data_IF_291277954707
#
_entry.id   IF_291277954707
#
_cell.length_a   1.000
_cell.length_b   1.000
_cell.length_c   1.000
_cell.angle_alpha   90.00
_cell.angle_beta   90.00
_cell.angle_gamma   90.00
#
_symmetry.space_group_name_H-M   'P 1'
#
loop_
_entity.id
_entity.type
_entity.pdbx_description
1 polymer ?
#
# COMPACT_ATOMS: atom_id res chain seq x y z
N UNK A 1 25.24 65.43 -30.82
CA UNK A 1 25.34 64.94 -28.89
C UNK A 1 24.51 62.90 -28.97
N UNK A 2 25.06 62.69 -29.23
CA UNK A 2 23.99 61.27 -28.56
C UNK A 2 25.54 59.82 -29.16
N UNK A 3 26.18 59.84 -27.99
CA UNK A 3 27.04 58.76 -27.89
C UNK A 3 27.28 58.40 -26.84
N UNK A 4 26.36 58.30 -25.60
CA UNK A 4 26.91 57.77 -24.13
C UNK A 4 25.22 56.64 -24.04
N UNK A 5 24.93 56.54 -25.14
CA UNK A 5 23.70 55.44 -24.90
C UNK A 5 24.31 54.17 -25.20
N UNK A 6 24.97 54.09 -25.90
CA UNK A 6 25.64 52.23 -26.32
C UNK A 6 26.47 51.57 -25.32
N UNK A 7 27.18 52.33 -25.08
CA UNK A 7 27.90 51.06 -23.73
C UNK A 7 26.83 50.74 -22.66
N UNK A 8 25.84 51.13 -22.09
CA UNK A 8 24.94 51.34 -21.07
C UNK A 8 24.11 49.35 -21.86
N UNK A 9 23.73 49.81 -22.79
CA UNK A 9 22.67 48.74 -23.81
C UNK A 9 23.91 47.62 -23.78
N UNK A 10 24.94 47.61 -24.14
CA UNK A 10 25.87 46.34 -24.12
C UNK A 10 25.90 45.72 -22.71
N UNK A 11 26.28 46.66 -21.54
CA UNK A 11 26.18 46.20 -20.33
C UNK A 11 24.92 45.34 -20.29
N UNK A 12 23.60 45.86 -20.16
CA UNK A 12 22.96 45.15 -19.99
C UNK A 12 22.40 43.76 -20.95
N UNK A 13 22.94 43.71 -21.74
CA UNK A 13 22.82 42.66 -23.07
C UNK A 13 23.96 41.53 -22.55
N UNK A 14 25.29 41.52 -21.96
CA UNK A 14 25.74 41.07 -21.33
C UNK A 14 25.55 40.58 -20.33
N UNK A 15 25.14 41.66 -19.25
CA UNK A 15 24.82 41.01 -18.03
C UNK A 15 23.35 39.74 -18.45
N UNK A 16 22.40 40.08 -19.29
CA UNK A 16 21.49 38.79 -19.18
C UNK A 16 21.43 37.70 -20.08
N UNK A 17 22.82 38.27 -20.74
CA UNK A 17 23.84 36.46 -21.38
C UNK A 17 24.57 35.32 -19.90
N UNK A 18 25.18 36.50 -19.18
CA UNK A 18 25.68 36.16 -18.15
C UNK A 18 24.33 35.36 -17.04
N UNK A 19 23.30 35.95 -17.34
CA UNK A 19 22.17 35.27 -15.81
C UNK A 19 21.49 33.91 -16.78
N UNK A 20 21.36 34.05 -18.29
CA UNK A 20 20.87 33.11 -18.85
C UNK A 20 21.51 31.82 -19.42
N UNK A 21 23.73 32.14 -19.62
CA UNK A 21 24.02 30.66 -19.09
C UNK A 21 24.34 30.19 -18.18
N UNK A 22 24.24 31.10 -16.85
CA UNK A 22 23.96 30.33 -15.10
C UNK A 22 22.51 29.72 -15.09
N UNK A 23 21.82 30.42 -15.74
CA UNK A 23 20.17 29.84 -15.65
C UNK A 23 20.53 28.83 -16.57
N UNK A 24 20.51 28.38 -17.47
CA UNK A 24 20.64 27.21 -18.90
C UNK A 24 21.79 26.39 -18.10
N UNK A 25 22.67 27.07 -17.56
CA UNK A 25 23.92 25.69 -16.78
C UNK A 25 22.70 25.21 -16.04
N UNK A 26 22.27 25.91 -14.82
CA UNK A 26 21.74 25.50 -13.82
C UNK A 26 20.94 23.70 -13.83
N UNK A 27 19.85 24.81 -14.72
CA UNK A 27 18.92 23.83 -15.19
C UNK A 27 19.30 22.58 -16.35
N UNK A 28 20.57 22.70 -17.08
CA UNK A 28 21.25 21.31 -17.69
C UNK A 28 21.43 20.79 -16.85
N UNK A 29 22.45 21.12 -15.01
CA UNK A 29 22.92 20.39 -14.25
C UNK A 29 21.70 19.90 -13.59
N UNK A 30 20.16 20.50 -13.53
CA UNK A 30 19.01 19.92 -12.68
C UNK A 30 18.48 18.64 -13.27
N UNK A 31 18.35 18.71 -14.85
CA UNK A 31 18.24 17.65 -15.72
C UNK A 31 19.17 16.59 -15.98
N UNK A 32 20.56 16.57 -15.25
CA UNK A 32 21.21 15.68 -15.63
C UNK A 32 21.34 15.22 -14.32
N UNK A 33 21.27 15.78 -12.56
CA UNK A 33 20.95 15.20 -11.54
C UNK A 33 19.91 14.25 -11.60
N UNK A 34 18.34 14.79 -12.45
CA UNK A 34 17.21 13.88 -12.26
C UNK A 34 17.34 12.41 -13.03
N UNK A 35 18.07 12.61 -14.48
CA UNK A 35 18.23 12.01 -14.74
C UNK A 35 18.77 10.57 -14.36
N UNK A 36 20.24 11.23 -13.98
CA UNK A 36 21.00 10.60 -12.39
C UNK A 36 19.78 9.10 -12.15
N UNK A 37 19.38 10.10 -11.08
CA UNK A 37 18.60 9.99 -9.94
C UNK A 37 17.25 9.15 -10.75
N UNK A 38 16.68 9.29 -12.01
CA UNK A 38 16.33 8.07 -12.38
C UNK A 38 16.94 6.88 -13.30
N UNK A 39 17.77 6.73 -13.79
CA UNK A 39 18.43 5.46 -13.64
C UNK A 39 18.96 4.90 -12.48
N UNK A 40 19.10 5.65 -11.39
CA UNK A 40 19.67 4.70 -9.71
C UNK A 40 17.95 4.58 -9.86
N UNK A 41 16.94 4.87 -9.93
CA UNK A 41 15.39 4.08 -9.50
C UNK A 41 14.70 3.89 -10.15
N UNK A 42 14.86 3.28 -11.91
CA UNK A 42 14.75 2.76 -12.38
C UNK A 42 15.71 1.16 -12.56
N UNK A 43 16.63 0.91 -11.49
CA UNK A 43 17.41 -0.16 -11.13
C UNK A 43 17.20 -0.71 -9.81
N UNK A 44 16.25 -0.17 -9.21
CA UNK A 44 15.45 -0.57 -8.37
C UNK A 44 14.23 -1.35 -8.81
N UNK A 45 13.91 -1.78 -9.70
CA UNK A 45 12.35 -1.96 -9.98
C UNK A 45 12.38 -3.68 -9.00
N UNK A 46 13.20 -4.57 -8.84
CA UNK A 46 13.27 -5.87 -7.86
C UNK A 46 13.82 -5.57 -6.78
N UNK A 47 13.53 -5.50 -5.90
CA UNK A 47 14.08 -6.03 -4.51
C UNK A 47 13.77 -7.03 -3.93
N UNK A 48 14.63 -8.11 -3.39
CA UNK A 48 14.16 -9.36 -2.81
C UNK A 48 14.59 -8.83 -1.41
N UNK A 49 14.31 -9.54 -0.29
CA UNK A 49 14.92 -9.62 1.30
C UNK A 49 14.47 -11.14 1.83
N UNK A 50 15.86 -11.72 2.11
CA UNK A 50 15.27 -12.73 3.06
C UNK A 50 14.56 -12.51 4.65
N UNK A 51 13.33 -13.23 4.93
CA UNK A 51 12.44 -13.06 5.89
C UNK A 51 12.97 -14.30 6.45
N UNK A 52 13.73 -14.77 6.63
CA UNK A 52 14.36 -16.25 7.63
C UNK A 52 13.63 -15.94 8.84
N UNK A 53 12.23 -16.45 9.29
CA UNK A 53 11.68 -16.31 10.94
C UNK A 53 10.47 -15.56 10.71
N UNK A 54 10.15 -14.32 9.68
CA UNK A 54 9.25 -13.42 10.06
C UNK A 54 8.10 -14.14 9.70
N UNK A 55 7.62 -13.89 10.89
CA UNK A 55 5.79 -14.19 11.20
C UNK A 55 4.76 -13.14 10.60
N UNK A 56 5.61 -11.68 10.66
CA UNK A 56 4.57 -10.78 10.34
C UNK A 56 5.40 -9.61 9.56
N UNK A 57 4.56 -9.00 8.23
CA UNK A 57 5.06 -7.90 7.93
C UNK A 57 4.00 -6.49 7.64
N UNK A 58 5.03 -5.64 8.07
CA UNK A 58 4.31 -4.09 7.86
C UNK A 58 4.58 -3.85 7.01
N UNK A 59 3.47 -3.02 6.11
CA UNK A 59 3.43 -2.40 5.06
C UNK A 59 3.14 -1.06 5.34
N UNK A 60 3.61 0.36 5.31
CA UNK A 60 4.07 0.99 5.55
C UNK A 60 3.87 2.56 4.84
N UNK A 61 3.65 4.06 5.18
CA UNK A 61 3.50 5.14 4.06
C UNK A 61 4.56 6.12 4.79
N UNK A 62 5.83 5.85 4.94
CA UNK A 62 6.72 7.07 4.98
C UNK A 62 5.73 8.69 5.28
N UNK A 63 5.22 9.15 4.68
CA UNK A 63 4.89 10.46 4.55
C UNK A 63 3.49 10.60 3.81
N UNK A 64 2.49 11.80 4.30
CA UNK A 64 1.26 11.47 4.42
C UNK A 64 0.58 11.92 2.99
N UNK A 65 1.37 12.61 2.00
CA UNK A 65 1.19 13.23 1.06
C UNK A 65 1.10 13.18 -0.15
N UNK A 66 1.23 11.68 -0.43
CA UNK A 66 1.10 10.95 -2.11
C UNK A 66 0.29 10.16 -2.04
N UNK A 67 -0.65 9.87 -2.81
CA UNK A 67 -1.09 8.23 -3.18
C UNK A 67 -0.40 7.19 -3.29
N UNK A 68 -0.75 6.29 -2.97
CA UNK A 68 -0.09 4.85 -2.79
C UNK A 68 -1.49 3.73 -4.10
N UNK A 69 -1.53 4.62 -5.05
CA UNK A 69 -2.53 3.91 -5.80
C UNK A 69 -1.67 2.54 -6.76
N UNK A 70 -2.61 1.50 -6.64
CA UNK A 70 -2.33 -0.07 -7.36
C UNK A 70 -0.92 -0.77 -6.35
N UNK A 71 -0.97 -1.11 -5.36
CA UNK A 71 -0.11 -2.22 -4.63
C UNK A 71 -1.21 -3.19 -4.60
N UNK A 72 -0.30 -4.11 -5.30
CA UNK A 72 -1.11 -5.63 -5.00
C UNK A 72 -0.22 -6.00 -4.15
N UNK A 73 -0.32 -7.13 -2.99
CA UNK A 73 0.39 -8.27 -2.25
C UNK A 73 -0.34 -9.65 -2.90
N UNK A 74 0.84 -10.68 -3.11
CA UNK A 74 0.80 -11.44 -3.59
C UNK A 74 1.38 -13.00 -2.73
N UNK A 75 0.49 -13.83 -1.74
CA UNK A 75 0.81 -14.82 -1.25
C UNK A 75 1.25 -15.85 -2.34
N UNK A 76 2.73 -16.32 -2.45
CA UNK A 76 3.08 -17.53 -3.31
C UNK A 76 3.69 -18.38 -2.65
N UNK A 77 3.60 -19.65 -2.62
CA UNK A 77 4.15 -21.09 -1.92
C UNK A 77 4.93 -21.18 -2.55
N UNK A 78 5.39 -21.35 -3.78
CA UNK A 78 6.81 -20.99 -4.81
C UNK A 78 8.15 -20.20 -4.45
N UNK A 79 7.63 -19.04 -3.45
CA UNK A 79 8.50 -17.93 -3.46
C UNK A 79 8.71 -18.42 -1.84
N UNK A 80 10.39 -18.14 -1.12
CA UNK A 80 10.97 -18.42 -0.06
C UNK A 80 11.27 -16.97 0.55
N UNK A 81 10.99 -15.91 -0.49
CA UNK A 81 12.13 -14.56 0.38
C UNK A 81 10.46 -13.57 0.09
N UNK A 82 10.56 -11.92 0.46
CA UNK A 82 9.95 -11.48 0.00
C UNK A 82 10.38 -10.52 -1.69
N UNK A 83 9.76 -10.60 -1.99
CA UNK A 83 10.24 -9.66 -3.29
C UNK A 83 9.16 -8.43 -3.47
N UNK A 84 9.24 -7.74 -3.82
CA UNK A 84 8.71 -5.83 -4.33
C UNK A 84 9.27 -6.02 -5.66
N UNK A 85 8.41 -5.85 -6.50
CA UNK A 85 8.25 -5.65 -7.89
C UNK A 85 7.87 -4.07 -7.96
N UNK A 86 8.48 -3.23 -8.08
CA UNK A 86 8.04 -1.74 -8.27
C UNK A 86 8.21 -1.12 -9.49
N UNK A 87 7.13 -1.04 -10.22
CA UNK A 87 7.08 -0.88 -12.07
C UNK A 87 6.20 1.05 -11.56
N UNK A 88 6.34 1.03 -10.36
CA UNK A 88 5.59 2.54 -9.72
C UNK A 88 7.26 3.71 -9.90
N UNK A 89 8.04 4.15 -10.35
CA UNK A 89 8.91 4.96 -10.45
C UNK A 89 8.46 6.42 -9.60
N UNK A 90 7.12 6.82 -9.18
CA UNK A 90 6.67 7.47 -8.92
C UNK A 90 6.65 7.48 -6.89
N UNK A 91 7.04 6.09 -6.57
CA UNK A 91 7.31 5.69 -5.78
C UNK A 91 8.51 4.89 -5.53
N UNK A 92 9.12 5.60 -3.90
CA UNK A 92 10.39 4.60 -3.41
C UNK A 92 9.67 3.89 -2.59
N UNK A 93 10.46 2.58 -2.67
CA UNK A 93 10.23 1.20 -2.03
C UNK A 93 11.87 0.99 -0.78
N UNK A 94 11.48 1.10 -0.05
CA UNK A 94 12.70 0.59 1.08
C UNK A 94 12.19 -0.80 1.96
N UNK A 95 12.88 -2.05 1.57
CA UNK A 95 12.37 -2.93 2.34
C UNK A 95 13.56 -3.36 3.56
N UNK A 96 13.30 -3.39 4.95
CA UNK A 96 14.23 -3.81 5.93
C UNK A 96 13.56 -4.70 6.95
N UNK A 97 14.40 -5.36 7.48
CA UNK A 97 14.04 -6.78 8.65
C UNK A 97 14.73 -6.76 9.90
N UNK A 98 14.14 -5.99 10.97
CA UNK A 98 14.44 -6.18 11.90
C UNK A 98 13.79 -6.61 13.32
N UNK A 99 14.06 -7.19 14.56
CA UNK A 99 12.97 -8.12 15.60
C UNK A 99 12.55 -9.06 14.62
N UNK A 100 12.47 -9.92 13.79
CA UNK A 100 11.59 -10.65 13.12
C UNK A 100 10.31 -10.41 12.62
N UNK A 101 10.29 -8.77 12.42
CA UNK A 101 9.67 -8.13 11.18
C UNK A 101 9.69 -7.56 10.15
N UNK A 102 8.97 -8.05 9.12
CA UNK A 102 9.72 -7.63 7.42
C UNK A 102 8.49 -6.36 7.85
N UNK A 103 9.65 -5.01 6.99
CA UNK A 103 8.82 -4.21 7.30
C UNK A 103 9.40 -3.21 5.44
N UNK A 104 8.13 -3.13 4.82
CA UNK A 104 8.11 -2.62 3.77
C UNK A 104 7.84 -0.90 3.77
N UNK A 105 8.51 0.08 3.43
CA UNK A 105 8.74 1.24 3.89
C UNK A 105 8.70 2.06 2.16
N UNK A 106 6.88 2.47 2.14
CA UNK A 106 6.79 3.43 0.59
C UNK A 106 6.77 4.76 1.20
N UNK A 107 8.09 5.56 0.24
CA UNK A 107 8.30 6.80 0.03
C UNK A 107 7.73 7.71 -1.08
N UNK A 108 7.82 8.76 -1.12
CA UNK A 108 8.00 9.32 -1.96
C UNK A 108 9.08 9.13 -3.40
N UNK A 109 8.54 8.59 -4.75
CA UNK A 109 9.69 8.38 -5.56
C UNK A 109 10.01 10.09 -6.74
N UNK A 110 10.81 10.17 -7.37
CA UNK A 110 11.32 10.83 -7.99
C UNK A 110 10.64 10.85 -9.32
N UNK A 111 9.58 11.59 -9.84
CA UNK A 111 8.69 11.24 -11.16
C UNK A 111 9.14 12.23 -12.09
N UNK A 112 9.36 12.01 -13.70
CA UNK A 112 9.25 12.98 -14.58
C UNK A 112 7.45 13.26 -14.80
N UNK A 113 6.90 13.96 -15.60
CA UNK A 113 6.22 14.92 -15.85
C UNK A 113 5.46 13.71 -16.96
N UNK A 114 6.08 12.62 -17.26
CA UNK A 114 5.40 11.76 -18.37
C UNK A 114 5.38 10.79 -18.48
N UNK A 115 5.81 9.71 -16.77
CA UNK A 115 5.76 8.58 -17.11
C UNK A 115 4.19 8.17 -17.04
N UNK A 116 4.33 6.64 -16.95
CA UNK A 116 3.24 5.90 -16.97
C UNK A 116 3.32 5.52 -15.02
N UNK A 117 2.11 5.54 -14.35
CA UNK A 117 2.12 4.97 -13.48
C UNK A 117 1.81 3.33 -13.28
N UNK A 118 2.77 2.67 -13.62
CA UNK A 118 3.39 1.45 -12.84
C UNK A 118 2.54 1.30 -11.28
N UNK A 119 1.83 -0.46 -11.41
CA UNK A 119 1.83 -0.70 -10.10
C UNK A 119 2.83 -1.19 -9.10
N UNK A 120 2.73 -1.60 -7.75
CA UNK A 120 3.82 -2.39 -7.03
C UNK A 120 3.40 -3.86 -6.84
N UNK A 121 3.89 -4.58 -7.20
CA UNK A 121 3.77 -6.05 -6.43
C UNK A 121 4.80 -6.73 -5.84
N UNK A 122 4.17 -6.87 -4.41
CA UNK A 122 4.82 -7.46 -3.32
C UNK A 122 3.96 -8.68 -2.95
N UNK A 123 5.26 -9.77 -3.42
CA UNK A 123 5.23 -11.30 -3.46
C UNK A 123 5.91 -11.88 -2.04
N UNK A 124 5.04 -12.48 -1.44
CA UNK A 124 5.02 -12.90 -0.21
C UNK A 124 5.49 -14.29 0.03
N UNK A 125 5.84 -15.16 0.73
CA UNK A 125 6.25 -16.37 1.19
C UNK A 125 4.95 -16.74 1.93
N UNK A 126 4.25 -17.76 2.02
CA UNK A 126 3.46 -18.26 2.87
C UNK A 126 3.58 -18.26 4.17
N UNK A 127 4.79 -18.34 4.58
CA UNK A 127 5.70 -18.03 6.65
C UNK A 127 5.15 -16.42 6.86
N UNK A 128 4.59 -16.25 5.92
CA UNK A 128 3.90 -14.54 6.68
C UNK A 128 2.80 -14.96 6.70
N UNK A 129 2.81 -14.93 8.54
CA UNK A 129 1.12 -15.33 8.42
C UNK A 129 -0.10 -14.18 8.82
N UNK A 130 1.06 -13.04 9.03
CA UNK A 130 0.64 -11.21 9.43
C UNK A 130 0.64 -10.48 8.73
N UNK A 131 -0.08 -9.51 8.18
CA UNK A 131 0.26 -8.24 7.43
C UNK A 131 -0.64 -6.91 8.22
N UNK A 132 0.19 -5.66 8.58
CA UNK A 132 -0.03 -4.82 8.64
C UNK A 132 0.23 -3.52 8.09
N UNK A 133 -1.06 -2.72 7.94
CA UNK A 133 -1.44 -1.82 7.13
C UNK A 133 -1.24 -0.42 7.83
N UNK A 134 -0.39 0.43 7.49
CA UNK A 134 -0.04 1.65 8.46
C UNK A 134 0.16 3.01 7.24
N UNK A 135 -0.78 3.79 7.57
CA UNK A 135 -0.87 4.76 6.16
C UNK A 135 -1.34 4.75 4.73
N UNK A 136 -1.43 3.15 4.46
CA UNK A 136 -1.32 2.58 2.92
C UNK A 136 -2.86 2.32 2.79
N UNK A 137 -3.17 3.22 1.90
CA UNK A 137 -4.24 3.19 0.38
C UNK A 137 -4.59 2.29 -0.81
N UNK A 138 -5.44 1.56 -0.88
CA UNK A 138 -5.71 1.04 -2.44
C UNK A 138 -4.99 0.01 -2.44
N UNK A 139 -4.68 -1.20 -1.25
CA UNK A 139 -4.11 -2.53 -1.24
C UNK A 139 -4.81 -3.35 -2.09
N UNK A 140 -4.96 -4.25 -2.86
CA UNK A 140 -5.22 -5.72 -3.39
C UNK A 140 -4.47 -6.76 -3.22
N UNK A 141 -5.36 -7.73 -2.27
CA UNK A 141 -4.79 -8.89 -2.20
C UNK A 141 -5.38 -10.38 -2.70
N UNK A 142 -4.09 -11.07 -3.27
CA UNK A 142 -4.47 -12.31 -3.40
C UNK A 142 -3.53 -13.56 -2.99
N UNK A 143 -4.00 -14.38 -2.82
CA UNK A 143 -3.51 -15.65 -2.39
C UNK A 143 -4.31 -17.33 -2.93
N UNK A 144 -3.17 -18.02 -3.65
CA UNK A 144 -3.26 -19.44 -4.31
C UNK A 144 -2.43 -20.07 -3.61
N UNK A 145 -2.79 -20.25 -1.90
CA UNK A 145 -2.08 -21.18 -0.99
C UNK A 145 -2.36 -22.86 -1.31
N UNK A 146 -1.14 -23.61 -1.45
CA UNK A 146 -1.90 -25.38 -1.62
C UNK A 146 -1.85 -25.46 -0.01
N UNK A 147 -2.81 -27.06 -0.23
CA UNK A 147 -3.11 -27.27 1.13
C UNK A 147 -1.83 -27.91 1.82
N UNK A 148 -1.42 -27.60 2.98
CA UNK A 148 -2.42 -27.07 4.29
C UNK A 148 -2.50 -25.63 4.14
N UNK A 149 -3.73 -25.23 4.10
CA UNK A 149 -3.96 -23.91 4.29
C UNK A 149 -3.20 -22.93 5.21
N UNK A 150 -3.10 -22.06 5.07
CA UNK A 150 -2.28 -20.91 6.75
C UNK A 150 -3.58 -20.21 7.26
N UNK A 151 -2.93 -19.86 7.93
CA UNK A 151 -3.52 -18.79 8.64
C UNK A 151 -3.88 -17.11 8.40
N UNK A 152 -4.19 -16.43 8.47
CA UNK A 152 -3.74 -14.95 7.88
C UNK A 152 -4.57 -13.77 8.84
N UNK A 153 -3.87 -13.08 9.05
CA UNK A 153 -4.59 -11.62 9.94
C UNK A 153 -4.21 -10.42 8.80
N UNK A 154 -4.72 -10.28 8.75
CA UNK A 154 -4.75 -8.61 7.70
C UNK A 154 -5.44 -7.36 9.36
N UNK A 155 -4.83 -6.57 9.57
CA UNK A 155 -4.58 -5.14 10.61
C UNK A 155 -4.58 -4.04 9.50
N UNK A 156 -5.48 -3.44 10.24
CA UNK A 156 -5.13 -1.76 9.98
C UNK A 156 -5.43 -0.97 11.08
N UNK A 157 -4.06 -0.10 11.29
CA UNK A 157 -3.85 0.49 12.11
C UNK A 157 -4.26 2.14 11.86
N UNK A 158 -4.57 2.52 10.66
CA UNK A 158 -5.13 4.06 10.35
C UNK A 158 -6.66 3.89 9.61
N UNK A 159 -7.28 5.04 9.81
CA UNK A 159 -8.17 5.51 8.61
C UNK A 159 -8.06 5.38 7.51
N UNK A 160 -8.81 5.99 6.69
CA UNK A 160 -9.31 5.72 5.54
C UNK A 160 -8.27 5.07 4.36
N UNK A 161 -7.99 3.95 5.36
CA UNK A 161 -7.30 2.20 4.44
C UNK A 161 -8.34 1.51 3.71
N UNK A 162 -7.94 1.30 2.83
CA UNK A 162 -9.04 -0.03 1.38
C UNK A 162 -8.05 -0.74 1.26
N UNK A 163 -8.25 -1.94 1.70
CA UNK A 163 -8.07 -3.04 1.54
C UNK A 163 -9.07 -4.19 0.75
N UNK A 164 -8.75 -4.56 -0.50
CA UNK A 164 -9.47 -5.41 -1.67
C UNK A 164 -9.09 -6.73 -1.08
N UNK A 165 -9.77 -7.75 -1.08
CA UNK A 165 -9.44 -9.31 -1.48
C UNK A 165 -9.91 -9.76 -2.42
N UNK A 166 -9.44 -10.04 -3.34
CA UNK A 166 -9.61 -10.76 -4.58
C UNK A 166 -9.97 -12.13 -4.79
N UNK A 167 -9.21 -12.93 -4.42
CA UNK A 167 -9.11 -14.54 -3.98
C UNK A 167 -7.96 -14.94 -3.35
N UNK A 168 -8.66 -15.84 -2.42
CA UNK A 168 -7.70 -15.95 -1.16
C UNK A 168 -8.02 -17.46 -0.59
N UNK A 169 -7.86 -18.22 -0.53
CA UNK A 169 -7.67 -19.97 0.19
C UNK A 169 -7.22 -20.17 1.11
N UNK A 170 -7.25 -19.77 2.84
CA UNK A 170 -6.37 -20.29 3.76
C UNK A 170 -7.91 -20.40 4.66
N UNK A 171 -6.90 -21.23 5.61
CA UNK A 171 -7.87 -21.44 6.73
C UNK A 171 -8.81 -21.08 7.82
N UNK A 172 -7.77 -19.90 8.15
CA UNK A 172 -8.62 -18.92 9.00
C UNK A 172 -7.94 -17.32 8.50
N UNK A 173 -8.96 -16.11 7.94
CA UNK A 173 -9.13 -15.20 8.11
C UNK A 173 -9.28 -13.96 9.45
N UNK A 174 -8.59 -13.19 9.50
CA UNK A 174 -8.83 -12.35 10.57
C UNK A 174 -8.45 -11.07 10.14
N UNK A 175 -9.69 -10.10 10.11
CA UNK A 175 -9.51 -9.13 9.71
C UNK A 175 -9.48 -7.87 10.86
N UNK A 176 -8.52 -7.46 11.50
CA UNK A 176 -8.72 -6.25 12.17
C UNK A 176 -8.87 -4.93 12.10
N UNK A 177 -9.17 -3.79 12.88
CA UNK A 177 -9.01 -2.14 12.32
C UNK A 177 -8.53 -1.98 13.78
N UNK A 178 -7.70 -0.74 14.37
CA UNK A 178 -7.41 -0.29 15.68
C UNK A 178 -8.01 0.81 14.83
N UNK A 179 -8.59 1.32 13.96
CA UNK A 179 -8.94 3.04 13.79
C UNK A 179 -10.51 2.92 14.51
N UNK A 180 -10.59 3.70 15.35
CA UNK A 180 -12.07 4.65 16.24
C UNK A 180 -12.50 5.49 15.20
N UNK A 181 -11.89 6.08 14.45
CA UNK A 181 -12.52 7.46 13.77
C UNK A 181 -14.24 7.23 12.95
N UNK A 182 -14.65 8.30 13.22
CA UNK A 182 -15.91 8.00 12.77
C UNK A 182 -16.62 9.37 11.57
N UNK A 183 -15.21 9.88 11.15
CA UNK A 183 -15.60 10.25 10.06
C UNK A 183 -15.65 9.01 8.79
N UNK A 184 -17.16 9.27 8.31
CA UNK A 184 -17.62 8.61 6.82
C UNK A 184 -16.44 8.42 6.16
N UNK A 185 -16.18 9.67 5.70
CA UNK A 185 -15.09 9.41 4.48
C UNK A 185 -13.98 9.68 4.48
N UNK A 186 -13.41 9.28 5.87
CA UNK A 186 -12.08 8.03 6.17
C UNK A 186 -12.27 7.13 6.80
N UNK A 187 -13.28 6.23 6.51
CA UNK A 187 -13.42 4.59 7.27
C UNK A 187 -12.51 3.92 6.87
N UNK A 188 -11.96 2.80 7.10
CA UNK A 188 -11.20 1.57 7.02
C UNK A 188 -11.93 0.87 6.65
N UNK A 189 -11.89 -0.25 5.45
CA UNK A 189 -12.28 -0.86 4.75
C UNK A 189 -11.83 -2.31 3.92
N UNK A 190 -12.50 -3.33 4.88
CA UNK A 190 -12.10 -4.27 3.81
C UNK A 190 -13.35 -4.68 2.87
N UNK A 191 -12.87 -4.75 1.51
CA UNK A 191 -13.56 -5.49 0.51
C UNK A 191 -13.49 -6.88 0.17
N UNK A 192 -13.88 -7.98 0.60
CA UNK A 192 -13.88 -9.40 0.14
C UNK A 192 -14.55 -9.65 -1.52
N UNK A 193 -14.35 -9.43 -2.48
CA UNK A 193 -14.72 -9.17 -3.96
C UNK A 193 -14.52 -10.37 -4.84
N UNK A 194 -13.57 -11.48 -4.54
CA UNK A 194 -13.48 -12.63 -5.39
C UNK A 194 -13.83 -13.97 -4.56
N UNK A 195 -13.64 -15.00 -5.10
CA UNK A 195 -13.46 -16.52 -5.00
C UNK A 195 -13.07 -16.21 -3.39
N UNK A 196 -13.33 -16.57 -2.40
CA UNK A 196 -12.77 -16.26 -0.59
C UNK A 196 -13.56 -17.70 -0.14
N UNK A 197 -12.25 -19.06 0.19
CA UNK A 197 -12.38 -20.00 0.60
C UNK A 197 -12.06 -20.24 2.25
N UNK A 198 -12.28 -20.38 3.30
CA UNK A 198 -11.95 -20.06 4.30
C UNK A 198 -12.38 -21.15 5.44
N UNK A 199 -12.28 -21.68 6.79
CA UNK A 199 -13.39 -22.46 7.56
C UNK A 199 -13.93 -21.09 8.47
N UNK A 200 -12.95 -20.84 8.89
CA UNK A 200 -13.19 -19.16 9.61
C UNK A 200 -12.78 -18.35 9.54
N UNK A 201 -13.48 -16.92 9.17
CA UNK A 201 -13.26 -15.63 9.26
C UNK A 201 -13.66 -15.20 10.33
N UNK A 202 -12.90 -14.16 10.62
CA UNK A 202 -12.90 -13.45 11.89
C UNK A 202 -12.81 -11.71 12.25
N UNK A 203 -14.10 -11.51 11.98
CA UNK A 203 -13.93 -9.60 11.62
C UNK A 203 -14.28 -8.69 13.40
N UNK A 204 -12.71 -7.69 13.58
CA UNK A 204 -12.50 -6.91 14.72
C UNK A 204 -12.55 -5.60 14.26
N UNK A 205 -13.24 -4.88 14.46
CA UNK A 205 -13.21 -3.72 13.72
C UNK A 205 -14.63 -2.41 14.70
N UNK A 206 -13.68 -2.09 15.37
CA UNK A 206 -14.37 -0.88 16.11
C UNK A 206 -15.21 0.60 15.41
N UNK A 207 -14.70 0.76 14.47
CA UNK A 207 -15.72 1.34 13.13
C UNK A 207 -14.87 1.23 11.83
N UNK A 208 -16.00 1.19 10.72
CA UNK A 208 -15.22 1.53 9.17
C UNK A 208 -16.22 1.10 8.64
N UNK A 209 -16.02 -0.12 7.66
CA UNK A 209 -16.72 -0.50 5.91
C UNK A 209 -16.28 -2.39 5.80
N UNK A 210 -16.80 -3.11 5.94
CA UNK A 210 -16.87 -4.35 5.71
C UNK A 210 -18.10 -4.88 4.32
N UNK A 211 -17.29 -5.25 2.98
CA UNK A 211 -18.20 -5.47 1.80
C UNK A 211 -17.64 -6.86 1.58
N UNK A 212 -19.04 -7.82 1.54
CA UNK A 212 -18.68 -9.18 0.89
C UNK A 212 -19.61 -9.35 0.11
N UNK A 213 -19.05 -9.27 -1.66
CA UNK A 213 -19.70 -9.25 -2.82
C UNK A 213 -20.05 -10.52 -3.40
N UNK A 214 -18.98 -11.13 -2.94
CA UNK A 214 -19.19 -12.34 -4.08
C UNK A 214 -19.15 -13.40 -2.92
N UNK A 215 -19.19 -14.79 -3.38
CA UNK A 215 -19.82 -15.92 -2.83
C UNK A 215 -18.25 -16.42 -1.56
N UNK A 216 -18.31 -16.01 -0.60
CA UNK A 216 -17.03 -16.19 0.40
C UNK A 216 -17.66 -17.55 1.29
N UNK A 217 -17.06 -18.61 0.34
CA UNK A 217 -17.42 -19.97 1.47
C UNK A 217 -16.80 -19.90 2.65
N UNK A 218 -17.41 -19.38 3.74
CA UNK A 218 -16.80 -19.46 4.67
C UNK A 218 -17.59 -20.34 5.66
N UNK A 219 -17.17 -21.86 6.31
CA UNK A 219 -18.28 -22.17 7.40
C UNK A 219 -18.12 -21.40 8.34
N UNK A 220 -18.15 -20.71 9.13
CA UNK A 220 -18.03 -19.95 10.12
C UNK A 220 -17.40 -18.51 10.20
N UNK A 221 -18.41 -17.35 10.03
CA UNK A 221 -17.97 -15.94 10.10
C UNK A 221 -17.98 -15.65 11.71
N UNK A 222 -17.35 -15.09 12.76
CA UNK A 222 -16.94 -14.09 13.62
C UNK A 222 -16.72 -13.23 13.64
N UNK A 223 -18.30 -12.44 13.86
CA UNK A 223 -18.20 -10.40 13.80
C UNK A 223 -18.52 -10.19 14.89
N UNK A 224 -17.54 -9.21 15.48
CA UNK A 224 -16.79 -8.60 16.65
C UNK A 224 -16.70 -7.50 15.84
N UNK A 225 -18.36 -6.44 15.91
CA UNK A 225 -18.43 -5.09 15.27
C UNK A 225 -18.62 -3.97 16.19
N UNK A 226 -17.91 -2.67 16.20
CA UNK A 226 -18.74 -2.06 16.92
C UNK A 226 -19.78 -0.93 16.51
N UNK A 227 -20.33 0.31 17.12
CA UNK A 227 -21.65 0.50 16.71
C UNK A 227 -21.70 1.47 14.99
N UNK A 228 -20.11 1.66 14.68
CA UNK A 228 -20.24 1.98 13.69
C UNK A 228 -19.37 1.32 12.52
N UNK A 229 -19.76 0.22 12.73
CA UNK A 229 -19.77 -0.62 11.22
C UNK A 229 -20.68 -0.70 10.06
N UNK A 230 -20.30 -0.12 8.78
CA UNK A 230 -20.95 -0.30 8.00
C UNK A 230 -20.97 -2.36 7.48
N UNK A 231 -21.45 -2.79 7.55
CA UNK A 231 -21.79 -4.28 6.82
C UNK A 231 -22.27 -4.59 5.97
N UNK A 232 -21.93 -4.79 4.53
CA UNK A 232 -22.80 -5.05 3.00
C UNK A 232 -22.35 -6.50 2.62
N UNK A 233 -23.66 -7.30 2.70
CA UNK A 233 -22.81 -8.61 2.46
C UNK A 233 -24.17 -9.64 1.45
N UNK A 234 -24.53 -10.68 0.75
CA UNK A 234 -25.76 -11.65 0.22
C UNK A 234 -25.86 -12.15 1.50
N UNK A 235 -27.25 -12.61 1.76
CA UNK A 235 -28.25 -13.31 2.72
C UNK A 235 -27.61 -14.57 3.38
N UNK A 236 -26.80 -15.44 2.32
CA UNK A 236 -26.11 -16.63 2.80
C UNK A 236 -24.62 -16.58 3.44
N UNK A 237 -24.54 -15.30 4.07
CA UNK A 237 -23.13 -14.94 3.98
C UNK A 237 -24.00 -14.27 5.56
N UNK A 238 -24.95 -13.81 5.88
CA UNK A 238 -25.44 -13.65 7.38
C UNK A 238 -25.68 -14.88 7.55
N UNK A 239 -26.68 -15.98 7.32
CA UNK A 239 -26.81 -16.94 7.90
C UNK A 239 -25.60 -17.56 8.50
N UNK A 240 -24.39 -17.15 8.32
CA UNK A 240 -23.31 -18.52 8.58
C UNK A 240 -21.95 -17.47 9.94
N UNK A 241 -22.80 -16.65 10.25
CA UNK A 241 -22.60 -14.94 10.67
C UNK A 241 -22.82 -14.92 11.94
N UNK A 242 -22.09 -15.28 12.85
CA UNK A 242 -22.60 -15.36 14.21
C UNK A 242 -21.74 -13.98 15.28
N UNK A 243 -22.61 -13.00 15.00
CA UNK A 243 -22.08 -12.03 16.13
C UNK A 243 -22.23 -12.17 17.57
N UNK A 244 -20.90 -11.52 17.92
CA UNK A 244 -20.09 -12.10 19.56
C UNK A 244 -20.48 -10.48 20.05
N UNK A 245 -21.98 -10.13 20.61
CA UNK A 245 -22.13 -9.02 21.97
C UNK A 245 -21.44 -9.20 23.30
N UNK A 246 -20.67 -8.14 23.42
CA UNK A 246 -20.60 -8.12 25.21
C UNK A 246 -22.09 -7.57 25.60
N UNK A 247 -22.61 -8.94 26.14
CA UNK A 247 -23.87 -8.55 26.88
C UNK A 247 -23.55 -7.77 28.46
N UNK A 248 -23.88 -5.96 27.85
CA UNK A 248 -23.24 -5.30 28.87
C UNK A 248 -24.69 -5.76 30.06
N UNK A 249 -24.02 -6.29 31.15
CA UNK A 249 -25.08 -6.47 32.27
C UNK A 249 -25.25 -4.33 32.65
N UNK A 250 -26.68 -4.39 32.28
CA UNK A 250 -26.97 -3.11 33.43
C UNK A 250 -28.20 -4.12 34.37
#
# INVERSE_FOLDING_TARGET
>A
MTSRALPKLGVCLFLLAVIWYFAGNSLLKQQKKSQLAHIVSSHKTDQQFSVDGAGKLVLKKSETNFRTDGIRVVFDPDVSQVTVHNGNNGLSVNADFSDGIATIDLGRGVMPARSAFGGIEIRLPTSISQLEFAGVEGVEISAQVPLPEMDLQLSMKECAQKVNVQSLRVRRLKLASECQGMDKNYLPMFALDGPIRVNTLEVQMPSGALHVTEDTDAEAALLRLGKNVLLTARTQFFEKARFQGRQSKS
#
